data_IF_845049371305
#
_entry.id   IF_845049371305
#
_cell.length_a   1.000
_cell.length_b   1.000
_cell.length_c   1.000
_cell.angle_alpha   90.00
_cell.angle_beta   90.00
_cell.angle_gamma   90.00
#
_symmetry.space_group_name_H-M   'P 1'
#
loop_
_entity.id
_entity.type
_entity.pdbx_description
1 polymer ?
#
# COMPACT_ATOMS: atom_id res chain seq x y z
N UNK A 1 -26.74 7.32 58.25
CA UNK A 1 -24.68 8.09 58.33
C UNK A 1 -24.57 8.67 57.49
N UNK A 2 -24.70 10.11 57.31
CA UNK A 2 -24.18 11.00 56.32
C UNK A 2 -23.39 12.29 57.03
N UNK A 3 -22.13 11.60 57.14
CA UNK A 3 -21.00 12.23 57.10
C UNK A 3 -20.69 12.89 55.95
N UNK A 4 -20.38 14.20 56.14
CA UNK A 4 -19.94 15.29 54.64
C UNK A 4 -18.68 15.35 54.82
N UNK A 5 -17.50 14.91 54.24
CA UNK A 5 -16.40 14.80 53.68
C UNK A 5 -15.78 15.81 52.86
N UNK A 6 -15.23 16.68 53.56
CA UNK A 6 -14.63 18.21 53.00
C UNK A 6 -13.40 17.57 52.29
N UNK A 7 -13.44 18.07 50.73
CA UNK A 7 -12.86 17.71 49.75
C UNK A 7 -11.81 19.20 49.09
N UNK A 8 -10.75 19.12 48.94
CA UNK A 8 -9.73 20.32 48.60
C UNK A 8 -10.33 20.40 46.97
N UNK A 9 -10.88 21.71 46.73
CA UNK A 9 -11.31 22.02 45.14
C UNK A 9 -10.39 21.57 44.11
N UNK A 10 -9.01 21.63 44.63
CA UNK A 10 -8.39 21.31 43.17
C UNK A 10 -8.27 19.59 42.82
N UNK A 11 -8.82 18.59 44.33
CA UNK A 11 -8.26 17.62 43.85
C UNK A 11 -10.25 17.09 43.26
N UNK A 12 -10.68 17.31 43.51
CA UNK A 12 -12.52 17.69 42.96
C UNK A 12 -11.86 17.87 41.67
N UNK A 13 -11.25 18.94 40.90
CA UNK A 13 -10.91 19.42 39.54
C UNK A 13 -10.12 18.26 39.10
N UNK A 14 -8.85 18.04 39.01
CA UNK A 14 -8.36 16.49 38.97
C UNK A 14 -9.34 15.43 39.02
N UNK A 15 -10.30 14.66 39.38
CA UNK A 15 -11.19 13.97 39.28
C UNK A 15 -12.32 13.79 38.59
N UNK A 16 -12.39 15.18 37.92
CA UNK A 16 -13.68 15.57 37.18
C UNK A 16 -13.03 15.86 35.72
N UNK A 17 -11.37 16.12 35.77
CA UNK A 17 -11.19 16.03 34.28
C UNK A 17 -10.51 14.83 34.33
N UNK A 18 -10.20 13.91 35.03
CA UNK A 18 -9.47 12.24 34.42
C UNK A 18 -10.91 11.96 34.22
N UNK A 19 -12.02 12.16 34.71
CA UNK A 19 -13.39 11.45 34.73
C UNK A 19 -14.00 12.17 33.35
N UNK A 20 -13.67 13.28 32.89
CA UNK A 20 -14.21 13.74 31.46
C UNK A 20 -13.58 12.92 30.58
N UNK A 21 -12.07 12.84 30.70
CA UNK A 21 -10.85 12.01 29.64
C UNK A 21 -11.47 11.02 29.44
N UNK A 22 -11.85 10.05 30.35
CA UNK A 22 -12.45 8.81 30.57
C UNK A 22 -13.62 8.61 30.11
N UNK A 23 -14.25 9.36 29.83
CA UNK A 23 -15.88 9.63 28.83
C UNK A 23 -15.90 10.31 27.63
N UNK A 24 -14.52 10.95 27.63
CA UNK A 24 -14.49 11.17 25.87
C UNK A 24 -13.93 10.11 25.57
N UNK A 25 -12.74 9.30 26.22
CA UNK A 25 -12.13 8.19 25.27
C UNK A 25 -13.15 6.77 25.31
N UNK A 26 -13.94 6.70 26.21
CA UNK A 26 -15.01 5.31 26.19
C UNK A 26 -16.49 5.33 25.04
N UNK A 27 -16.80 6.81 25.18
CA UNK A 27 -17.99 7.03 24.49
C UNK A 27 -17.99 7.92 23.04
N UNK A 28 -17.12 8.74 23.27
CA UNK A 28 -17.03 10.25 22.32
C UNK A 28 -16.21 9.83 21.16
N UNK A 29 -15.25 9.00 21.46
CA UNK A 29 -13.85 8.78 20.47
C UNK A 29 -14.31 7.40 19.76
N UNK A 30 -15.09 6.48 20.89
CA UNK A 30 -15.25 5.05 19.69
C UNK A 30 -16.59 5.58 18.82
N UNK A 31 -17.13 6.23 19.10
CA UNK A 31 -18.74 6.84 18.44
C UNK A 31 -18.73 7.61 17.11
N UNK A 32 -18.06 8.36 17.24
CA UNK A 32 -16.84 9.37 16.06
C UNK A 32 -15.96 8.19 15.22
N UNK A 33 -15.50 7.77 15.64
CA UNK A 33 -14.52 6.49 14.62
C UNK A 33 -15.21 5.47 14.31
N UNK A 34 -16.54 5.16 15.11
CA UNK A 34 -17.39 4.28 14.08
C UNK A 34 -18.03 4.69 12.95
N UNK A 35 -18.47 6.61 13.16
CA UNK A 35 -18.90 7.31 12.23
C UNK A 35 -18.23 7.38 10.97
N UNK A 36 -16.88 8.02 11.65
CA UNK A 36 -16.28 7.99 10.30
C UNK A 36 -16.12 6.92 9.82
N UNK A 37 -16.04 5.90 10.21
CA UNK A 37 -15.68 4.40 9.48
C UNK A 37 -16.62 3.83 8.24
N UNK A 38 -17.77 4.66 9.11
CA UNK A 38 -19.56 3.56 8.47
C UNK A 38 -19.20 4.80 7.33
N UNK A 39 -19.18 5.90 7.63
CA UNK A 39 -18.76 7.00 6.04
C UNK A 39 -17.62 6.70 4.84
N UNK A 40 -16.25 6.05 5.68
CA UNK A 40 -15.63 5.60 4.92
C UNK A 40 -15.84 4.61 3.58
N UNK A 41 -16.26 3.15 4.47
CA UNK A 41 -16.92 2.30 3.88
C UNK A 41 -17.86 2.86 2.92
N UNK A 42 -19.34 3.15 3.42
CA UNK A 42 -19.97 3.54 2.00
C UNK A 42 -19.03 4.30 1.72
N UNK A 43 -18.49 5.16 1.07
CA UNK A 43 -17.95 5.84 0.90
C UNK A 43 -17.14 4.75 -0.39
N UNK A 44 -16.48 4.11 -0.11
CA UNK A 44 -15.33 2.68 -0.81
C UNK A 44 -16.66 1.79 -1.68
N UNK A 45 -17.73 1.74 -0.93
CA UNK A 45 -18.52 1.27 -1.25
C UNK A 45 -19.11 1.63 -2.93
N UNK A 46 -19.54 3.25 -2.80
CA UNK A 46 -19.88 3.74 -3.62
C UNK A 46 -18.99 3.85 -4.86
N UNK A 47 -17.93 4.06 -4.60
CA UNK A 47 -16.31 4.12 -4.88
C UNK A 47 -16.04 2.85 -5.95
N UNK A 48 -16.42 1.71 -5.51
CA UNK A 48 -16.64 0.32 -6.03
C UNK A 48 -17.01 0.09 -7.18
N UNK A 49 -18.57 0.43 -6.79
CA UNK A 49 -19.63 0.69 -8.04
C UNK A 49 -19.42 1.46 -9.22
N UNK A 50 -18.57 2.51 -9.15
CA UNK A 50 -18.13 3.09 -10.36
C UNK A 50 -17.02 2.94 -11.03
N UNK A 51 -16.21 2.38 -10.11
CA UNK A 51 -14.68 2.01 -11.14
C UNK A 51 -15.33 0.34 -11.54
N UNK A 52 -14.35 0.30 -13.03
CA UNK A 52 -14.39 -0.89 -13.62
C UNK A 52 -13.66 -2.24 -13.02
N UNK A 53 -12.16 -2.55 -12.13
CA UNK A 53 -11.99 -2.93 -11.30
C UNK A 53 -12.05 -2.56 -10.12
N UNK A 54 -12.69 -3.39 -9.45
CA UNK A 54 -12.91 -3.12 -7.48
C UNK A 54 -11.80 -3.08 -7.07
N UNK A 55 -11.67 -1.91 -6.13
CA UNK A 55 -11.09 -2.11 -5.19
C UNK A 55 -10.44 -3.65 -4.30
N UNK A 56 -10.00 -4.00 -4.50
CA UNK A 56 -9.70 -5.88 -3.68
C UNK A 56 -9.53 -5.37 -2.14
N UNK A 57 -10.26 -6.45 -1.11
CA UNK A 57 -9.98 -6.10 -0.07
C UNK A 57 -8.53 -6.17 0.49
N UNK A 58 -7.42 -7.49 -0.29
CA UNK A 58 -5.96 -6.78 -0.11
C UNK A 58 -5.57 -5.41 0.22
N UNK A 59 -6.08 -4.40 -0.58
CA UNK A 59 -5.84 -2.83 -0.27
C UNK A 59 -6.43 -2.15 0.54
N UNK A 60 -7.36 -2.53 1.21
CA UNK A 60 -7.98 -1.98 2.57
C UNK A 60 -7.78 -2.28 3.53
N UNK A 61 -7.39 -3.53 3.54
CA UNK A 61 -6.61 -4.46 4.88
C UNK A 61 -5.78 -3.36 5.16
N UNK A 62 -5.71 -3.36 6.67
CA UNK A 62 -4.76 -2.58 7.57
C UNK A 62 -3.28 -3.34 7.53
N UNK A 63 -2.79 -2.35 7.17
CA UNK A 63 -1.12 -2.36 6.86
C UNK A 63 -0.23 -3.47 7.49
N UNK A 64 -0.32 -3.60 9.10
CA UNK A 64 -0.13 -4.38 10.07
C UNK A 64 -1.08 -5.51 10.34
N UNK A 65 -1.77 -6.38 9.40
CA UNK A 65 -2.20 -7.22 8.97
C UNK A 65 -2.26 -7.74 7.93
N UNK A 66 -1.42 -6.77 7.12
CA UNK A 66 -0.54 -7.62 5.67
C UNK A 66 0.54 -8.12 6.06
N UNK A 67 1.34 -7.45 6.81
CA UNK A 67 2.70 -7.52 7.74
C UNK A 67 2.90 -8.78 8.31
N UNK A 68 1.30 -8.91 9.49
CA UNK A 68 1.68 -10.13 10.29
C UNK A 68 0.83 -11.12 9.19
N UNK A 69 0.20 -11.15 8.18
CA UNK A 69 0.33 -12.38 7.36
C UNK A 69 1.34 -12.74 6.64
N UNK A 70 1.99 -11.99 6.64
CA UNK A 70 3.57 -12.24 5.73
C UNK A 70 4.18 -13.14 6.99
N UNK A 71 4.53 -12.67 8.57
CA UNK A 71 5.14 -13.20 9.26
C UNK A 71 4.68 -14.47 9.83
N UNK A 72 3.84 -14.98 9.46
CA UNK A 72 2.83 -16.04 9.41
C UNK A 72 2.88 -16.80 8.71
N UNK A 73 3.86 -16.56 7.75
CA UNK A 73 3.44 -17.15 5.91
C UNK A 73 4.35 -18.38 6.12
N UNK A 74 4.07 -19.82 5.64
CA UNK A 74 4.58 -20.74 5.77
C UNK A 74 6.09 -20.77 5.07
N UNK A 75 5.92 -20.11 4.06
CA UNK A 75 7.27 -20.09 2.73
C UNK A 75 8.20 -19.20 3.59
N UNK A 76 8.14 -17.95 3.92
CA UNK A 76 8.57 -17.41 5.08
C UNK A 76 9.47 -17.69 6.05
N UNK A 77 8.40 -18.60 7.27
CA UNK A 77 8.79 -19.53 8.37
C UNK A 77 9.82 -20.46 7.73
N UNK A 78 10.24 -21.08 6.80
CA UNK A 78 10.87 -22.05 5.53
C UNK A 78 11.93 -21.45 5.95
N UNK A 79 12.27 -20.13 4.73
CA UNK A 79 13.00 -19.33 4.67
C UNK A 79 14.06 -18.92 5.03
N UNK A 80 13.37 -18.43 6.71
CA UNK A 80 13.75 -18.05 8.44
C UNK A 80 14.94 -19.23 8.80
N UNK A 81 14.37 -20.89 8.59
CA UNK A 81 14.87 -21.61 9.03
C UNK A 81 16.34 -21.86 8.37
N UNK A 82 16.34 -21.72 6.57
CA UNK A 82 16.78 -22.47 5.88
C UNK A 82 17.98 -20.71 6.22
N UNK A 83 17.85 -19.49 6.13
CA UNK A 83 19.10 -18.78 6.68
C UNK A 83 19.79 -19.08 7.70
N UNK A 84 18.70 -19.20 8.99
CA UNK A 84 19.12 -19.91 10.31
C UNK A 84 20.19 -21.28 10.01
N UNK A 85 19.90 -22.06 9.81
CA UNK A 85 20.93 -22.76 8.73
C UNK A 85 21.98 -22.77 8.17
N UNK A 86 22.09 -21.81 7.59
CA UNK A 86 22.93 -21.35 6.84
C UNK A 86 24.48 -20.51 7.42
N UNK A 87 23.64 -19.47 8.00
CA UNK A 87 24.44 -18.42 8.95
C UNK A 87 24.59 -18.57 10.21
N UNK A 88 23.94 -19.62 10.80
CA UNK A 88 24.13 -20.27 12.67
C UNK A 88 23.21 -18.46 13.19
N UNK A 89 23.00 -17.70 12.61
CA UNK A 89 21.61 -16.48 13.07
C UNK A 89 21.02 -17.09 14.13
N UNK A 90 20.57 -16.49 15.25
CA UNK A 90 19.21 -17.24 16.08
C UNK A 90 17.73 -16.70 15.36
N UNK A 91 16.83 -17.37 15.59
CA UNK A 91 15.66 -17.64 14.49
C UNK A 91 15.02 -16.31 14.86
N UNK A 92 14.77 -15.92 16.19
CA UNK A 92 14.68 -14.35 16.69
C UNK A 92 14.71 -13.26 15.78
N UNK A 93 16.60 -13.42 15.45
CA UNK A 93 17.22 -12.02 14.37
C UNK A 93 16.49 -12.31 12.98
N UNK A 94 16.75 -13.24 12.70
CA UNK A 94 15.80 -13.86 11.21
C UNK A 94 14.27 -13.40 11.02
N UNK A 95 13.84 -13.47 11.70
CA UNK A 95 12.44 -12.97 11.97
C UNK A 95 12.63 -11.87 12.37
N UNK A 96 12.53 -11.00 13.04
CA UNK A 96 13.08 -9.61 13.28
C UNK A 96 13.21 -9.23 11.78
N UNK A 97 13.95 -9.15 11.38
CA UNK A 97 14.38 -9.10 9.63
C UNK A 97 13.21 -8.91 8.75
N UNK A 98 13.03 -10.18 9.02
CA UNK A 98 11.83 -10.40 7.89
C UNK A 98 10.44 -9.26 8.77
N UNK A 99 10.02 -9.42 9.43
CA UNK A 99 9.23 -8.10 9.87
C UNK A 99 9.88 -6.60 9.52
N UNK A 100 11.22 -6.79 9.43
CA UNK A 100 11.62 -5.52 9.00
C UNK A 100 11.32 -5.07 7.98
N UNK A 101 11.64 -5.98 6.59
CA UNK A 101 11.76 -5.84 5.27
C UNK A 101 10.16 -5.96 4.86
N UNK A 102 9.36 -6.65 6.11
CA UNK A 102 8.12 -6.35 5.44
C UNK A 102 7.10 -4.90 5.69
N UNK A 103 7.64 -4.46 6.72
CA UNK A 103 7.52 -2.83 7.03
C UNK A 103 7.94 -2.27 6.35
N UNK A 104 9.12 -2.10 5.55
CA UNK A 104 9.44 -1.44 4.57
C UNK A 104 8.98 -1.70 3.48
N UNK A 105 8.67 -3.04 2.84
CA UNK A 105 7.93 -3.33 1.52
C UNK A 105 6.35 -2.61 1.61
N UNK A 106 5.48 -3.36 2.72
CA UNK A 106 4.10 -3.09 2.64
C UNK A 106 4.01 -1.50 2.66
N UNK A 107 2.89 -1.17 1.99
CA UNK A 107 2.28 0.40 2.08
C UNK A 107 1.43 0.63 2.88
N UNK A 108 1.15 1.68 3.24
CA UNK A 108 0.38 1.91 4.12
C UNK A 108 -0.97 2.83 3.14
N UNK A 109 -1.80 1.63 2.33
CA UNK A 109 -2.94 2.61 1.47
C UNK A 109 -4.00 3.50 1.84
N UNK A 110 -4.06 4.51 1.70
CA UNK A 110 -5.32 4.86 1.62
C UNK A 110 -6.50 5.46 0.36
N UNK A 111 -7.69 4.74 -0.04
CA UNK A 111 -8.63 4.95 -0.85
C UNK A 111 -8.80 6.19 -0.82
N UNK A 112 -8.81 7.12 0.61
CA UNK A 112 -9.81 8.52 0.40
C UNK A 112 -8.36 9.46 -0.20
N UNK A 113 -7.32 8.92 0.20
CA UNK A 113 -6.25 9.88 -0.29
C UNK A 113 -5.94 9.52 -1.74
N UNK A 114 -6.22 8.48 -1.99
CA UNK A 114 -5.84 7.72 -3.55
C UNK A 114 -7.09 9.00 -4.66
N UNK A 115 -8.24 8.50 -4.20
CA UNK A 115 -9.24 8.86 -5.35
C UNK A 115 -9.76 10.44 -5.06
N UNK A 116 -9.49 10.80 -3.50
CA UNK A 116 -10.36 12.16 -3.25
C UNK A 116 -8.77 13.55 -3.48
N UNK A 117 -7.44 13.33 -3.58
CA UNK A 117 -6.11 13.79 -4.16
C UNK A 117 -5.56 13.41 -4.99
N UNK A 118 -5.04 12.11 -5.01
CA UNK A 118 -4.13 11.78 -6.11
C UNK A 118 -4.50 11.27 -6.80
N UNK A 119 -5.63 10.95 -7.22
CA UNK A 119 -6.49 11.00 -8.71
C UNK A 119 -6.72 12.42 -9.40
N UNK A 120 -6.89 13.80 -8.80
CA UNK A 120 -7.55 14.91 -9.05
C UNK A 120 -6.01 15.63 -9.38
N UNK A 121 -4.77 15.52 -8.74
CA UNK A 121 -3.58 15.79 -8.58
C UNK A 121 -2.71 15.65 -9.82
N UNK A 122 -3.38 13.70 -10.06
CA UNK A 122 -2.91 13.69 -10.74
C UNK A 122 -2.96 13.95 -12.05
N UNK A 123 -4.19 14.25 -12.65
CA UNK A 123 -4.98 14.79 -13.64
C UNK A 123 -3.83 15.95 -14.00
N UNK A 124 -4.16 16.91 -13.26
CA UNK A 124 -3.76 18.40 -13.19
C UNK A 124 -2.34 18.41 -13.71
N UNK A 125 -1.41 17.93 -13.28
CA UNK A 125 -0.29 17.92 -13.03
C UNK A 125 -0.02 16.96 -14.56
N UNK A 126 -0.77 16.08 -15.21
CA UNK A 126 -0.43 15.37 -16.35
C UNK A 126 -0.97 16.31 -17.64
N UNK A 127 -2.07 16.59 -17.09
CA UNK A 127 -2.67 17.99 -18.42
C UNK A 127 -1.58 19.17 -18.05
N UNK A 128 -1.22 20.08 -17.24
CA UNK A 128 -0.54 20.82 -17.42
C UNK A 128 1.22 20.81 -17.88
N UNK A 129 1.11 19.93 -18.14
CA UNK A 129 3.01 19.15 -18.79
C UNK A 129 2.61 18.64 -19.85
N UNK A 130 1.88 17.40 -20.17
CA UNK A 130 1.45 16.93 -21.24
C UNK A 130 0.41 17.05 -21.94
N UNK A 131 0.31 16.75 -23.19
CA UNK A 131 -0.56 16.74 -23.74
C UNK A 131 -0.80 15.22 -23.76
N UNK A 132 -1.71 14.44 -22.98
CA UNK A 132 -1.93 13.47 -23.25
C UNK A 132 -3.35 12.89 -24.31
N UNK A 133 -2.52 12.18 -24.64
CA UNK A 133 -3.53 11.54 -26.17
C UNK A 133 -3.52 10.32 -26.03
N UNK A 134 -4.56 9.38 -25.62
CA UNK A 134 -5.25 7.80 -25.60
C UNK A 134 -5.08 7.46 -27.22
N UNK A 135 -4.69 6.91 -27.24
CA UNK A 135 -4.60 6.18 -29.00
C UNK A 135 -5.63 5.20 -29.12
N UNK A 136 -5.78 4.22 -28.20
CA UNK A 136 -6.61 2.87 -27.89
C UNK A 136 -6.44 2.41 -26.87
N UNK A 137 -7.35 2.14 -26.05
CA UNK A 137 -8.05 1.28 -24.95
C UNK A 137 -9.52 0.68 -25.34
N UNK A 138 -9.10 0.05 -24.98
CA UNK A 138 -10.04 -1.63 -25.48
C UNK A 138 -10.25 -1.53 -24.09
N UNK A 139 -11.70 -1.02 -24.06
CA UNK A 139 -12.83 -0.97 -23.03
C UNK A 139 -13.45 -2.23 -22.82
N UNK A 140 -13.37 -2.75 -24.04
CA UNK A 140 -14.59 -3.89 -23.84
C UNK A 140 -13.51 -5.32 -23.53
N UNK A 141 -12.00 -5.07 -23.85
CA UNK A 141 -11.48 -6.21 -23.42
C UNK A 141 -10.90 -6.15 -21.29
N UNK A 142 -11.06 -4.72 -21.26
CA UNK A 142 -10.70 -4.39 -19.72
C UNK A 142 -12.21 -4.99 -18.99
N UNK A 143 -13.08 -5.14 -19.39
CA UNK A 143 -14.39 -5.33 -18.90
C UNK A 143 -14.60 -6.70 -18.95
N UNK A 144 -14.30 -7.87 -19.88
CA UNK A 144 -14.18 -9.13 -20.01
C UNK A 144 -13.04 -9.69 -19.57
N UNK A 145 -11.84 -8.82 -18.65
CA UNK A 145 -11.37 -9.47 -17.47
C UNK A 145 -11.98 -9.67 -16.60
N UNK A 146 -11.78 -11.28 -15.57
CA UNK A 146 -12.31 -11.22 -14.81
C UNK A 146 -12.27 -10.27 -13.39
N UNK A 147 -13.34 -9.80 -12.84
CA UNK A 147 -12.94 -8.62 -11.33
C UNK A 147 -11.90 -9.37 -10.25
N UNK A 148 -11.73 -10.62 -10.47
CA UNK A 148 -10.96 -11.61 -9.17
C UNK A 148 -9.43 -11.65 -9.65
N UNK A 149 -9.09 -10.85 -11.24
CA UNK A 149 -7.80 -11.47 -11.78
C UNK A 149 -6.95 -10.10 -11.39
N UNK A 150 -5.76 -10.21 -11.10
CA UNK A 150 -4.82 -9.27 -11.11
C UNK A 150 -4.94 -8.51 -12.43
N UNK A 151 -4.93 -7.16 -12.68
CA UNK A 151 -4.49 -6.57 -13.86
C UNK A 151 -3.20 -6.05 -13.55
N UNK A 152 -1.97 -6.44 -14.23
CA UNK A 152 -0.93 -5.95 -14.89
C UNK A 152 -0.51 -5.11 -15.90
N UNK A 153 -0.47 -3.92 -15.42
CA UNK A 153 0.24 -2.93 -16.57
C UNK A 153 1.57 -2.72 -16.67
N UNK A 154 2.17 -2.95 -17.96
CA UNK A 154 3.75 -3.15 -18.46
C UNK A 154 3.83 -1.69 -18.94
N UNK A 155 4.65 -0.94 -18.62
CA UNK A 155 4.73 0.51 -19.45
C UNK A 155 6.32 0.32 -19.42
N UNK A 156 6.70 0.99 -20.67
CA UNK A 156 8.55 1.57 -20.27
C UNK A 156 8.58 2.83 -19.98
N UNK A 157 9.39 2.76 -19.43
CA UNK A 157 10.09 3.94 -18.42
C UNK A 157 11.03 5.44 -18.78
N UNK A 158 10.08 6.02 -18.92
CA UNK A 158 11.03 7.37 -19.48
C UNK A 158 11.12 8.40 -18.80
N UNK A 159 9.63 8.78 -17.83
CA UNK A 159 10.05 9.87 -17.11
C UNK A 159 9.28 9.65 -15.51
N UNK A 160 10.28 9.94 -14.45
CA UNK A 160 9.23 10.66 -12.89
C UNK A 160 8.00 10.79 -13.21
N UNK A 161 7.09 11.42 -14.51
CA UNK A 161 6.13 11.31 -14.63
C UNK A 161 5.22 10.68 -14.93
N UNK A 162 5.90 8.94 -15.27
CA UNK A 162 5.07 8.22 -15.73
C UNK A 162 4.50 7.55 -14.78
N UNK A 163 4.68 7.58 -13.55
CA UNK A 163 3.85 7.38 -11.95
C UNK A 163 2.36 7.84 -12.21
N UNK A 164 2.49 9.48 -12.40
CA UNK A 164 1.93 10.26 -12.53
C UNK A 164 0.64 9.98 -13.54
N UNK A 165 0.94 9.62 -14.79
CA UNK A 165 0.40 9.73 -15.78
C UNK A 165 -0.26 8.55 -15.73
N UNK A 166 0.35 7.51 -15.60
CA UNK A 166 -0.44 6.16 -15.17
C UNK A 166 -1.36 6.00 -14.10
N UNK A 167 -1.34 6.88 -13.06
CA UNK A 167 -2.11 6.85 -12.07
C UNK A 167 -3.35 8.09 -12.75
N UNK A 168 -3.16 9.20 -13.40
CA UNK A 168 -4.24 9.37 -13.85
C UNK A 168 -5.58 8.73 -15.24
N UNK A 169 -4.17 8.22 -16.14
CA UNK A 169 -4.90 7.10 -16.87
C UNK A 169 -5.91 5.96 -16.35
N UNK A 170 -5.08 5.01 -15.43
CA UNK A 170 -5.98 3.87 -14.75
C UNK A 170 -7.15 4.75 -13.17
N UNK A 171 -7.09 5.07 -13.10
CA UNK A 171 -7.73 6.39 -11.54
C UNK A 171 -9.07 5.91 -12.08
N UNK A 172 -9.89 5.94 -13.25
CA UNK A 172 -11.21 5.77 -13.55
C UNK A 172 -11.22 3.89 -13.42
N UNK A 173 -10.39 3.13 -13.44
CA UNK A 173 -10.43 1.70 -13.74
C UNK A 173 -10.05 1.14 -12.35
N UNK A 174 -9.04 1.60 -11.70
CA UNK A 174 -8.68 1.48 -10.54
C UNK A 174 -7.46 1.61 -9.55
N UNK A 175 -7.39 1.08 -8.12
CA UNK A 175 -6.15 2.10 -7.77
C UNK A 175 -5.20 0.90 -8.12
N UNK A 176 -3.82 1.69 -8.32
CA UNK A 176 -2.92 0.95 -8.22
C UNK A 176 -2.17 0.83 -7.48
N UNK A 177 -1.25 -0.57 -7.58
CA UNK A 177 -0.32 -0.57 -7.18
C UNK A 177 1.56 -1.20 -7.63
N UNK A 178 2.40 -0.30 -7.47
CA UNK A 178 3.66 -0.09 -7.94
C UNK A 178 4.95 -0.43 -7.12
N UNK A 179 5.62 -0.63 -7.90
CA UNK A 179 7.05 -0.77 -7.15
C UNK A 179 7.81 0.27 -7.38
N UNK A 180 8.00 1.49 -6.65
CA UNK A 180 9.01 2.49 -6.48
C UNK A 180 10.51 2.22 -5.96
N UNK A 181 11.72 2.99 -6.47
CA UNK A 181 12.96 2.57 -5.68
C UNK A 181 13.11 3.61 -4.99
N UNK A 182 13.92 2.81 -3.69
CA UNK A 182 14.53 3.43 -2.49
C UNK A 182 14.59 4.95 -3.17
N UNK A 183 15.35 5.48 -4.21
CA UNK A 183 15.65 6.91 -4.57
C UNK A 183 14.63 7.92 -4.09
N UNK A 184 13.34 7.51 -4.34
CA UNK A 184 12.49 8.13 -3.33
C UNK A 184 11.42 8.19 -1.62
N UNK A 185 12.32 7.49 -1.31
CA UNK A 185 11.92 7.41 -0.01
C UNK A 185 12.28 8.76 0.98
N UNK A 186 12.07 9.97 0.88
CA UNK A 186 12.34 11.40 1.12
C UNK A 186 11.09 11.29 2.16
N UNK A 187 10.74 11.70 3.36
CA UNK A 187 10.32 11.74 4.15
C UNK A 187 8.80 11.68 3.73
N UNK A 188 8.40 12.99 3.37
CA UNK A 188 7.16 13.76 2.64
C UNK A 188 6.89 12.72 1.59
N UNK A 189 7.47 12.88 0.54
CA UNK A 189 7.35 11.88 -0.52
C UNK A 189 6.90 10.63 -0.20
N UNK A 190 7.76 9.96 0.27
CA UNK A 190 7.69 8.55 1.01
C UNK A 190 6.23 8.43 1.31
N UNK A 191 5.62 8.85 2.49
CA UNK A 191 4.15 9.27 2.82
C UNK A 191 3.15 9.19 1.90
N UNK A 192 3.24 9.98 0.69
CA UNK A 192 2.41 10.51 -0.39
C UNK A 192 2.03 9.25 -1.15
N UNK A 193 3.92 8.66 -1.39
CA UNK A 193 3.97 6.98 -2.19
C UNK A 193 3.28 6.07 -1.88
N UNK A 194 3.58 5.72 -0.11
CA UNK A 194 2.52 4.70 0.36
C UNK A 194 0.96 4.86 0.50
N UNK A 195 0.62 6.01 0.70
CA UNK A 195 -0.64 6.56 0.53
C UNK A 195 -1.38 6.29 -0.86
N UNK A 196 -0.32 6.23 -1.97
CA UNK A 196 -0.92 5.93 -3.56
C UNK A 196 -0.83 5.05 -3.69
N UNK A 197 -0.45 3.89 -2.65
CA UNK A 197 -0.26 2.43 -3.04
C UNK A 197 0.86 2.16 -3.58
N UNK A 198 1.92 2.92 -3.95
CA UNK A 198 3.26 2.47 -3.94
C UNK A 198 4.13 1.66 -2.93
N UNK A 199 4.41 0.66 -3.32
CA UNK A 199 5.81 -0.12 -2.07
C UNK A 199 7.10 0.35 -2.73
N UNK A 200 8.08 0.26 -1.55
CA UNK A 200 9.55 0.31 -1.91
C UNK A 200 10.25 -0.61 -2.00
N UNK A 201 10.77 -0.70 -3.09
CA UNK A 201 11.65 -2.05 -3.42
C UNK A 201 13.11 -1.70 -3.18
N UNK A 202 14.14 -2.44 -2.61
CA UNK A 202 15.90 -1.64 -3.19
C UNK A 202 16.43 -3.05 -4.59
N UNK A 203 16.63 -2.02 -5.39
CA UNK A 203 16.73 -2.53 -6.53
C UNK A 203 18.15 -3.64 -7.21
N UNK A 204 18.72 -3.78 -6.08
CA UNK A 204 20.51 -4.28 -5.92
C UNK A 204 20.42 -4.96 -4.32
N UNK A 205 19.35 -5.24 -4.41
CA UNK A 205 19.39 -6.05 -2.62
C UNK A 205 20.16 -7.19 -2.92
N UNK A 206 20.97 -7.61 -2.18
CA UNK A 206 21.64 -9.18 -2.33
C UNK A 206 21.45 -9.89 -1.29
N UNK A 207 20.09 -9.55 -0.39
CA UNK A 207 19.95 -10.45 0.37
C UNK A 207 18.67 -11.57 0.37
N UNK A 208 18.96 -12.88 0.37
CA UNK A 208 18.13 -13.65 0.03
C UNK A 208 16.62 -13.57 0.61
N UNK A 209 16.79 -13.26 1.90
CA UNK A 209 15.59 -13.10 2.71
C UNK A 209 14.58 -11.72 2.72
N UNK A 210 15.27 -10.55 2.14
CA UNK A 210 14.42 -9.49 2.03
C UNK A 210 13.77 -10.00 0.70
N UNK A 211 14.48 -10.23 -0.37
CA UNK A 211 13.80 -11.01 -1.91
C UNK A 211 12.75 -12.03 -1.38
N UNK A 212 12.97 -12.59 -0.86
CA UNK A 212 11.84 -14.22 -0.46
C UNK A 212 10.78 -13.24 0.14
N UNK A 213 10.84 -11.89 1.26
CA UNK A 213 9.56 -11.37 1.75
C UNK A 213 8.90 -10.66 0.32
N UNK A 214 9.93 -9.81 -0.46
CA UNK A 214 9.22 -8.97 -1.50
C UNK A 214 8.40 -9.94 -2.63
N UNK A 215 9.25 -11.44 -2.77
CA UNK A 215 8.32 -12.35 -3.61
C UNK A 215 6.99 -12.47 -2.97
N UNK A 216 6.78 -13.05 -1.52
CA UNK A 216 5.88 -13.52 -1.45
C UNK A 216 4.56 -12.07 -1.09
N UNK A 217 5.04 -11.13 -1.05
CA UNK A 217 4.10 -9.81 -1.28
C UNK A 217 3.48 -9.38 -2.35
N UNK A 218 4.56 -9.67 -3.17
CA UNK A 218 3.94 -9.49 -4.43
C UNK A 218 3.36 -11.09 -5.17
N UNK A 219 3.20 -12.14 -4.48
CA UNK A 219 2.39 -13.14 -4.85
C UNK A 219 1.02 -13.06 -4.45
N UNK A 220 1.25 -12.68 -3.25
CA UNK A 220 0.00 -12.16 -2.44
C UNK A 220 -0.86 -10.96 -2.90
N UNK A 221 -0.44 -10.17 -3.36
CA UNK A 221 -1.09 -8.69 -3.99
C UNK A 221 -1.56 -9.21 -5.24
N UNK A 222 -0.88 -10.08 -6.17
CA UNK A 222 -1.31 -11.04 -7.21
C UNK A 222 -2.60 -11.52 -7.47
N UNK A 223 -2.37 -12.86 -6.04
CA UNK A 223 -3.57 -13.33 -5.95
C UNK A 223 -4.96 -13.16 -5.08
N UNK A 224 -4.75 -11.86 -5.20
CA UNK A 224 -5.67 -11.18 -4.21
C UNK A 224 -6.66 -10.72 -5.29
N UNK A 225 -6.21 -10.09 -6.57
CA UNK A 225 -6.56 -9.42 -7.64
C UNK A 225 -6.27 -8.02 -7.78
N UNK A 226 -5.29 -7.72 -7.03
CA UNK A 226 -4.48 -6.43 -6.70
C UNK A 226 -4.22 -5.70 -8.19
N UNK A 227 -4.39 -4.77 -8.78
CA UNK A 227 -4.38 -4.18 -9.82
C UNK A 227 -2.82 -3.57 -9.60
N UNK A 228 -2.04 -3.46 -10.09
CA UNK A 228 -0.63 -3.81 -10.17
C UNK A 228 -0.26 -2.85 -11.64
N UNK A 229 0.84 -1.79 -11.53
CA UNK A 229 1.42 -1.71 -12.73
C UNK A 229 3.24 -1.79 -12.47
N UNK A 230 3.89 -1.80 -13.42
CA UNK A 230 5.75 -2.53 -13.58
C UNK A 230 6.33 -1.77 -14.62
N UNK A 231 7.32 -1.61 -13.87
CA UNK A 231 8.17 -0.73 -15.18
C UNK A 231 9.43 -1.36 -15.70
N UNK A 232 9.56 -2.84 -16.47
CA UNK A 232 10.29 -3.77 -16.62
C UNK A 232 11.58 -3.11 -16.75
N UNK A 233 12.10 -1.80 -16.81
CA UNK A 233 13.32 -1.37 -17.66
C UNK A 233 14.08 -1.44 -16.48
N UNK A 234 13.45 -1.29 -14.99
CA UNK A 234 14.05 -1.20 -13.61
C UNK A 234 14.61 0.21 -13.15
N UNK A 235 15.05 1.00 -14.48
CA UNK A 235 15.19 2.70 -14.45
C UNK A 235 15.06 3.29 -15.51
N UNK A 236 14.96 4.72 -15.58
CA UNK A 236 14.24 5.31 -16.34
C UNK A 236 15.18 5.42 -17.47
N UNK A 237 14.85 5.54 -19.03
CA UNK A 237 15.45 5.83 -20.05
C UNK A 237 16.18 7.06 -20.30
N UNK A 238 17.61 7.44 -21.06
CA UNK A 238 18.00 8.33 -20.71
C UNK A 238 18.32 9.51 -22.38
N UNK A 239 17.63 8.25 -23.31
CA UNK A 239 17.84 8.67 -24.82
C UNK A 239 16.66 8.70 -25.29
N UNK A 240 15.36 7.59 -24.51
CA UNK A 240 14.18 7.45 -24.66
C UNK A 240 14.06 6.54 -25.35
N UNK A 241 15.29 5.14 -25.78
CA UNK A 241 15.11 4.20 -26.29
C UNK A 241 14.46 2.86 -24.98
N UNK A 242 14.00 2.22 -25.07
CA UNK A 242 13.64 1.26 -24.58
C UNK A 242 14.71 0.20 -24.17
N UNK A 243 15.33 0.15 -22.38
CA UNK A 243 16.03 -0.60 -21.96
C UNK A 243 15.55 -2.11 -21.87
N UNK A 244 16.55 -3.38 -22.08
CA UNK A 244 16.50 -4.71 -21.61
C UNK A 244 15.46 -4.78 -20.43
N UNK A 245 14.46 -5.81 -20.80
CA UNK A 245 13.59 -5.82 -19.91
C UNK A 245 14.37 -6.51 -18.36
N UNK A 246 13.73 -6.13 -17.19
CA UNK A 246 14.45 -7.14 -16.03
C UNK A 246 13.04 -7.99 -15.66
N UNK A 247 12.88 -8.70 -15.17
CA UNK A 247 11.88 -10.29 -15.16
C UNK A 247 11.59 -9.98 -13.90
N UNK A 248 12.57 -9.94 -12.81
CA UNK A 248 12.01 -10.30 -11.34
C UNK A 248 10.92 -9.93 -10.58
N UNK A 249 10.25 -8.69 -11.02
CA UNK A 249 9.32 -8.42 -10.31
C UNK A 249 8.04 -9.53 -11.33
N UNK A 250 7.96 -9.34 -12.17
CA UNK A 250 7.23 -10.41 -13.56
C UNK A 250 7.22 -11.65 -13.05
N UNK A 251 8.21 -12.19 -12.22
CA UNK A 251 8.42 -13.65 -12.16
C UNK A 251 7.66 -13.52 -10.79
N UNK A 252 8.10 -12.77 -9.70
CA UNK A 252 7.05 -13.17 -9.02
C UNK A 252 5.54 -12.95 -9.12
N UNK A 253 5.05 -12.02 -9.96
CA UNK A 253 3.46 -12.36 -10.40
C UNK A 253 2.93 -12.98 -11.10
N UNK A 254 4.09 -13.81 -11.69
CA UNK A 254 3.47 -15.02 -12.33
C UNK A 254 3.96 -16.71 -11.68
N UNK A 255 4.59 -16.65 -10.61
CA UNK A 255 4.79 -17.49 -9.83
C UNK A 255 3.21 -18.21 -9.34
N UNK A 256 3.37 -19.04 -9.34
CA UNK A 256 2.01 -19.95 -8.64
C UNK A 256 2.07 -20.68 -7.46
#
# INVERSE_FOLDING_TARGET
>A
MSGTIELPVWLVGILAALALVGLLDRLLIPSVRWFLRRRLNEAIAELNSRLRLRIQPFKLTRRQSLIDRLMFDPELVRAAEAHCAATGEPRALAMARIEAYAREIVPNFSAYAYFKFGTRAARLLSTLLYRVRLGYMDDEALRAVDPDAAVVFVINHRSNMDYVLVTYMVAASSALSYAVGEWARVWLLESIIRAMGGYFIRRDSRDPLYRRVLARYVQLATAEGVTQAMFPEGGLSRDGALRPPKFGLLSYMAAR
#
